data_IF_463054275585
#
_entry.id   IF_463054275585
#
_cell.length_a   1.000
_cell.length_b   1.000
_cell.length_c   1.000
_cell.angle_alpha   90.00
_cell.angle_beta   90.00
_cell.angle_gamma   90.00
#
_symmetry.space_group_name_H-M   'P 1'
#
loop_
_entity.id
_entity.type
_entity.pdbx_description
1 polymer ?
#
# COMPACT_ATOMS: atom_id res chain seq x y z
N UNK A 1 2.28 -29.93 34.15
CA UNK A 1 0.82 -30.14 34.91
C UNK A 1 1.05 -31.50 35.00
N UNK A 2 0.64 -31.89 36.85
CA UNK A 2 0.97 -32.90 37.27
C UNK A 2 -0.15 -33.95 36.84
N UNK A 3 -0.26 -35.33 36.87
CA UNK A 3 -0.93 -36.77 36.76
C UNK A 3 -3.10 -36.29 37.37
N UNK A 4 -3.30 -36.83 36.45
CA UNK A 4 -4.23 -37.81 37.20
C UNK A 4 -4.53 -38.82 36.79
N UNK A 5 -4.20 -40.25 37.20
CA UNK A 5 -5.13 -41.52 36.76
C UNK A 5 -6.00 -41.42 38.04
N UNK A 6 -7.45 -41.71 37.45
CA UNK A 6 -8.66 -41.77 38.47
C UNK A 6 -9.96 -42.81 38.22
N UNK A 7 -9.58 -44.05 38.11
CA UNK A 7 -10.95 -45.23 37.71
C UNK A 7 -11.82 -44.59 38.95
N UNK A 8 -13.09 -45.44 38.14
CA UNK A 8 -14.04 -46.08 38.61
C UNK A 8 -15.60 -45.04 38.54
N UNK A 9 -16.79 -45.34 37.71
CA UNK A 9 -17.34 -46.69 37.98
C UNK A 9 -18.15 -47.06 37.49
N UNK A 10 -18.24 -48.76 37.02
CA UNK A 10 -19.32 -49.65 36.38
C UNK A 10 -20.73 -48.82 36.91
N UNK A 11 -21.38 -49.25 35.91
CA UNK A 11 -22.96 -49.30 36.33
C UNK A 11 -23.63 -50.24 35.02
N UNK A 12 -24.11 -51.62 35.33
CA UNK A 12 -24.69 -52.44 34.44
C UNK A 12 -26.27 -51.96 33.84
N UNK A 13 -26.58 -52.43 33.50
CA UNK A 13 -27.27 -52.36 31.97
C UNK A 13 -27.51 -53.26 31.26
N UNK A 14 -27.09 -54.63 30.72
CA UNK A 14 -29.07 -55.25 31.11
C UNK A 14 -28.52 -55.24 29.60
N UNK A 15 -28.57 -56.99 29.42
CA UNK A 15 -29.56 -58.09 27.99
C UNK A 15 -29.80 -56.92 27.24
N UNK A 16 -29.67 -56.54 25.84
CA UNK A 16 -29.92 -57.01 24.88
C UNK A 16 -29.42 -58.35 23.93
N UNK A 17 -29.88 -59.50 24.60
CA UNK A 17 -30.13 -60.92 23.90
C UNK A 17 -31.85 -60.71 23.88
N UNK A 18 -31.41 -60.98 22.27
CA UNK A 18 -33.09 -61.38 21.60
C UNK A 18 -34.17 -60.95 21.85
N UNK A 19 -33.63 -59.36 20.72
CA UNK A 19 -35.15 -58.47 20.21
C UNK A 19 -34.99 -59.13 18.44
N UNK A 20 -33.70 -60.79 18.49
CA UNK A 20 -33.86 -60.86 16.55
C UNK A 20 -35.10 -61.50 16.74
N UNK A 21 -35.52 -62.40 17.26
CA UNK A 21 -36.09 -63.53 17.19
C UNK A 21 -37.96 -63.16 16.62
N UNK A 22 -38.43 -62.47 16.89
CA UNK A 22 -39.91 -62.17 16.99
C UNK A 22 -40.07 -61.66 15.03
N UNK A 23 -39.42 -60.87 14.62
CA UNK A 23 -39.26 -60.41 13.19
C UNK A 23 -39.26 -61.56 11.79
N UNK A 24 -38.57 -62.40 12.50
CA UNK A 24 -38.41 -63.49 11.53
C UNK A 24 -39.73 -64.17 10.84
N UNK A 25 -40.24 -64.59 12.80
CA UNK A 25 -41.51 -65.73 12.80
C UNK A 25 -42.76 -64.61 12.32
N UNK A 26 -42.98 -63.38 11.89
CA UNK A 26 -44.12 -62.86 11.05
C UNK A 26 -44.30 -63.49 9.64
N UNK A 27 -43.09 -64.36 9.25
CA UNK A 27 -43.38 -64.44 7.76
C UNK A 27 -43.84 -66.61 7.37
N UNK A 28 -43.31 -67.04 8.29
CA UNK A 28 -43.59 -68.13 8.53
C UNK A 28 -44.78 -68.67 9.34
N UNK A 29 -45.85 -68.97 8.21
CA UNK A 29 -47.36 -69.89 9.28
C UNK A 29 -46.82 -71.19 8.11
N UNK A 30 -46.87 -72.07 9.16
CA UNK A 30 -46.87 -73.93 8.83
C UNK A 30 -47.83 -73.94 8.01
N UNK A 31 -47.97 -74.90 7.13
CA UNK A 31 -49.11 -74.84 6.50
C UNK A 31 -49.91 -76.06 7.39
N UNK A 32 -49.60 -76.71 8.27
CA UNK A 32 -50.44 -77.47 9.13
C UNK A 32 -51.36 -76.15 10.10
N UNK A 33 -51.19 -74.90 10.31
CA UNK A 33 -51.80 -73.95 10.73
C UNK A 33 -52.79 -73.88 10.15
N UNK A 34 -52.45 -73.65 8.87
CA UNK A 34 -53.61 -73.04 8.12
C UNK A 34 -55.00 -74.17 7.41
N UNK A 35 -54.47 -75.47 7.64
CA UNK A 35 -55.15 -76.94 7.55
C UNK A 35 -55.21 -77.50 8.46
N UNK A 36 -55.85 -77.14 9.83
CA UNK A 36 -55.82 -77.75 10.70
C UNK A 36 -56.86 -79.35 11.29
N UNK A 37 -56.95 -80.32 11.39
CA UNK A 37 -58.53 -81.05 11.61
C UNK A 37 -58.38 -81.13 12.80
N UNK A 38 -59.85 -81.10 13.19
CA UNK A 38 -60.74 -81.45 14.68
C UNK A 38 -60.30 -82.54 14.69
N UNK A 39 -60.80 -83.68 15.75
CA UNK A 39 -61.19 -84.55 15.67
C UNK A 39 -62.71 -84.70 16.50
N UNK A 40 -64.04 -85.44 16.11
CA UNK A 40 -65.18 -85.33 16.28
C UNK A 40 -65.57 -85.75 17.55
N UNK A 41 -66.05 -85.39 18.78
CA UNK A 41 -66.59 -85.53 19.63
C UNK A 41 -68.38 -85.39 20.05
N UNK A 42 -68.60 -85.92 20.72
CA UNK A 42 -70.44 -86.22 21.36
C UNK A 42 -70.55 -85.25 21.59
N UNK A 43 -69.71 -84.26 22.91
CA UNK A 43 -69.85 -82.66 22.69
C UNK A 43 -68.97 -81.75 22.43
N UNK A 44 -69.41 -80.57 21.56
CA UNK A 44 -68.56 -80.06 21.21
C UNK A 44 -68.86 -79.00 20.71
N UNK A 45 -67.93 -77.92 20.27
CA UNK A 45 -68.28 -76.48 19.53
C UNK A 45 -69.10 -77.37 17.89
N UNK A 46 -69.95 -76.03 17.73
CA UNK A 46 -70.22 -76.41 16.43
C UNK A 46 -69.27 -76.08 14.97
N UNK A 47 -69.17 -77.04 14.67
CA UNK A 47 -68.50 -77.77 13.68
C UNK A 47 -68.48 -76.47 12.41
N UNK A 48 -69.53 -76.28 11.64
CA UNK A 48 -70.08 -75.15 10.95
C UNK A 48 -69.33 -73.73 11.46
N UNK A 49 -69.70 -72.92 12.81
CA UNK A 49 -69.50 -72.34 13.53
C UNK A 49 -67.46 -72.43 13.47
N UNK A 50 -67.11 -73.53 14.08
CA UNK A 50 -65.62 -73.00 13.64
C UNK A 50 -64.94 -73.30 12.40
N UNK A 51 -65.48 -74.40 11.42
CA UNK A 51 -65.02 -73.67 10.14
C UNK A 51 -64.99 -72.48 9.72
N UNK A 52 -66.54 -71.70 9.78
CA UNK A 52 -66.30 -70.24 9.42
C UNK A 52 -65.17 -69.32 10.34
N UNK A 53 -65.38 -69.41 11.54
CA UNK A 53 -63.90 -68.76 12.45
C UNK A 53 -62.59 -69.33 12.23
N UNK A 54 -62.13 -70.43 11.32
CA UNK A 54 -60.84 -70.69 10.72
C UNK A 54 -60.89 -70.29 9.60
N UNK A 55 -62.06 -69.54 8.73
CA UNK A 55 -61.96 -69.12 7.39
C UNK A 55 -61.88 -67.79 7.70
N UNK A 56 -62.29 -67.13 8.73
CA UNK A 56 -61.58 -65.57 9.17
C UNK A 56 -60.62 -65.61 9.60
N UNK A 57 -59.83 -66.45 10.80
CA UNK A 57 -58.31 -66.38 10.92
C UNK A 57 -57.35 -66.76 9.95
N UNK A 58 -57.78 -67.77 8.77
CA UNK A 58 -56.69 -67.44 7.84
C UNK A 58 -56.76 -66.37 7.10
N UNK A 59 -57.83 -65.73 6.57
CA UNK A 59 -57.83 -64.99 5.73
C UNK A 59 -57.32 -63.20 6.42
N UNK A 60 -57.38 -63.09 7.92
CA UNK A 60 -56.65 -62.44 8.41
C UNK A 60 -55.15 -62.10 8.35
N UNK A 61 -55.08 -63.22 8.55
CA UNK A 61 -53.20 -64.55 8.35
C UNK A 61 -52.71 -63.84 7.09
N UNK A 62 -53.39 -64.49 5.68
CA UNK A 62 -52.95 -63.67 4.82
C UNK A 62 -53.12 -62.27 4.07
N UNK A 63 -54.02 -61.64 5.10
CA UNK A 63 -53.97 -60.42 5.23
C UNK A 63 -53.09 -59.70 5.79
N UNK A 64 -52.34 -59.95 6.63
CA UNK A 64 -51.06 -59.75 7.56
C UNK A 64 -50.01 -59.82 6.88
N UNK A 65 -49.98 -61.32 6.19
CA UNK A 65 -48.63 -61.81 5.54
C UNK A 65 -48.40 -60.89 4.29
N UNK A 66 -49.50 -60.35 3.48
CA UNK A 66 -49.50 -59.59 2.58
C UNK A 66 -49.00 -58.52 2.96
N UNK A 67 -49.38 -57.73 3.97
CA UNK A 67 -48.40 -56.74 4.32
C UNK A 67 -47.12 -56.62 4.96
N UNK A 68 -47.11 -57.58 5.63
CA UNK A 68 -45.58 -57.93 6.38
C UNK A 68 -44.63 -58.44 5.13
N UNK A 69 -45.28 -58.38 4.15
CA UNK A 69 -43.88 -59.41 2.89
C UNK A 69 -43.27 -58.88 2.56
N UNK A 70 -41.96 -59.64 2.58
CA UNK A 70 -40.19 -59.17 2.56
C UNK A 70 -39.72 -58.21 1.38
N UNK A 71 -41.07 -58.72 0.50
CA UNK A 71 -41.22 -57.46 -0.71
C UNK A 71 -41.46 -56.48 0.02
N UNK A 72 -42.58 -55.95 0.53
CA UNK A 72 -43.57 -54.65 0.66
C UNK A 72 -42.35 -54.27 2.16
N UNK A 73 -41.44 -54.76 2.47
CA UNK A 73 -40.32 -53.87 3.70
C UNK A 73 -39.53 -53.70 2.61
N UNK A 74 -39.01 -53.87 1.57
CA UNK A 74 -38.32 -53.75 0.82
C UNK A 74 -38.41 -52.49 -0.23
N UNK A 75 -39.47 -52.34 -0.84
CA UNK A 75 -39.76 -51.41 -1.09
C UNK A 75 -39.96 -50.03 -0.32
N UNK A 76 -40.56 -50.28 1.16
CA UNK A 76 -40.59 -49.18 2.00
C UNK A 76 -39.36 -48.36 2.03
N UNK A 77 -38.58 -49.47 2.65
CA UNK A 77 -37.32 -49.36 2.79
C UNK A 77 -36.42 -48.41 1.34
N UNK A 78 -37.36 -48.57 0.36
CA UNK A 78 -36.29 -48.02 -0.88
C UNK A 78 -36.53 -46.70 -0.89
N UNK A 79 -37.95 -46.56 -0.86
CA UNK A 79 -38.95 -45.47 -0.69
C UNK A 79 -38.05 -44.40 0.07
N UNK A 80 -38.15 -45.04 1.51
CA UNK A 80 -37.94 -44.23 2.69
C UNK A 80 -36.26 -43.52 2.20
N UNK A 81 -35.66 -44.73 1.28
CA UNK A 81 -33.84 -43.91 0.97
C UNK A 81 -34.09 -42.69 -0.24
N UNK A 82 -35.22 -43.26 -1.02
CA UNK A 82 -34.94 -41.93 -2.09
C UNK A 82 -35.51 -40.90 -1.37
N UNK A 83 -36.49 -40.88 -0.43
CA UNK A 83 -36.96 -39.48 0.14
C UNK A 83 -35.81 -39.17 1.32
N UNK A 84 -34.62 -39.84 1.92
CA UNK A 84 -33.76 -39.48 2.52
C UNK A 84 -32.30 -38.91 1.46
N UNK A 85 -32.42 -39.39 0.54
CA UNK A 85 -31.42 -38.67 -0.42
C UNK A 85 -31.96 -37.78 -1.27
N UNK A 86 -33.13 -37.38 -1.73
CA UNK A 86 -33.77 -36.06 -2.19
C UNK A 86 -33.89 -35.02 -1.21
N UNK A 87 -34.01 -35.27 0.07
CA UNK A 87 -33.74 -34.38 0.82
C UNK A 87 -32.55 -33.68 1.77
N UNK A 88 -31.77 -34.70 1.14
CA UNK A 88 -30.16 -34.70 1.19
C UNK A 88 -29.69 -33.88 -0.01
N UNK A 89 -30.02 -34.31 -0.91
CA UNK A 89 -29.52 -33.24 -2.46
C UNK A 89 -30.29 -31.57 -2.24
N UNK A 90 -31.37 -31.95 -1.61
CA UNK A 90 -31.65 -30.54 -1.63
C UNK A 90 -31.58 -29.29 -0.78
N UNK A 91 -30.81 -30.08 0.94
CA UNK A 91 -30.25 -29.08 1.56
C UNK A 91 -28.82 -28.97 1.05
N UNK A 92 -28.02 -29.68 -0.13
CA UNK A 92 -26.72 -29.85 -0.26
C UNK A 92 -26.42 -28.59 -1.65
N UNK A 93 -27.79 -28.28 -2.25
CA UNK A 93 -28.01 -27.48 -3.10
C UNK A 93 -28.34 -26.03 -2.50
N UNK A 94 -29.33 -25.92 -1.13
CA UNK A 94 -29.26 -24.65 -0.31
C UNK A 94 -27.95 -24.48 0.41
N UNK A 95 -27.11 -25.47 0.57
CA UNK A 95 -25.98 -24.94 1.09
C UNK A 95 -24.78 -24.50 0.53
N UNK A 96 -24.55 -25.16 -0.90
CA UNK A 96 -24.13 -24.83 -2.27
C UNK A 96 -24.29 -23.24 -2.55
N UNK A 97 -25.76 -22.94 -2.20
CA UNK A 97 -26.24 -21.60 -2.80
C UNK A 97 -25.96 -20.50 -1.85
N UNK A 98 -26.10 -20.89 -0.58
CA UNK A 98 -25.90 -19.66 0.83
C UNK A 98 -24.27 -19.38 0.50
N UNK A 99 -23.47 -20.61 -0.17
CA UNK A 99 -21.65 -20.27 0.37
C UNK A 99 -21.51 -19.65 -0.36
N UNK A 100 -21.86 -20.33 -1.96
CA UNK A 100 -21.84 -19.53 -3.03
C UNK A 100 -22.51 -17.68 -2.83
N UNK A 101 -23.28 -17.24 -3.05
CA UNK A 101 -23.94 -16.15 -1.89
C UNK A 101 -23.23 -15.21 -0.87
N UNK A 102 -22.74 -15.97 -0.40
CA UNK A 102 -21.73 -15.48 1.35
C UNK A 102 -20.75 -15.12 0.52
N UNK A 103 -19.84 -16.05 -0.44
CA UNK A 103 -18.32 -15.56 -1.16
C UNK A 103 -18.55 -14.28 -2.12
N UNK A 104 -19.75 -15.06 -2.91
CA UNK A 104 -19.65 -13.47 -3.45
C UNK A 104 -20.07 -11.89 -2.94
N UNK A 105 -20.71 -12.05 -2.00
CA UNK A 105 -20.53 -10.86 -1.49
C UNK A 105 -19.71 -10.23 -0.60
N UNK A 106 -18.97 -11.50 0.13
CA UNK A 106 -17.88 -11.01 0.87
C UNK A 106 -16.72 -10.69 -0.31
N UNK A 107 -16.26 -11.23 -1.27
CA UNK A 107 -15.21 -10.79 -2.61
C UNK A 107 -15.91 -9.40 -3.27
N UNK A 108 -17.08 -9.30 -3.22
CA UNK A 108 -17.77 -7.66 -3.33
C UNK A 108 -17.50 -6.41 -2.42
N UNK A 109 -17.70 -6.92 -1.29
CA UNK A 109 -16.94 -5.86 0.10
C UNK A 109 -15.64 -5.75 0.13
N UNK A 110 -14.91 -6.71 -0.12
CA UNK A 110 -13.58 -6.83 -0.32
C UNK A 110 -12.90 -5.67 -1.63
N UNK A 111 -13.45 -5.99 -2.94
CA UNK A 111 -13.09 -5.41 -3.79
C UNK A 111 -13.70 -3.83 -3.67
N UNK A 112 -14.70 -3.48 -3.20
CA UNK A 112 -14.69 -2.41 -2.66
C UNK A 112 -13.75 -1.89 -1.97
N UNK A 113 -13.40 -2.01 -0.64
CA UNK A 113 -12.48 -1.89 0.25
C UNK A 113 -11.30 -1.70 -0.39
N UNK A 114 -10.66 -2.62 -1.21
CA UNK A 114 -9.44 -2.39 -2.12
C UNK A 114 -10.02 -1.04 -3.30
N UNK A 115 -10.70 -0.81 -3.93
CA UNK A 115 -11.23 0.18 -4.83
C UNK A 115 -10.97 1.51 -3.81
N UNK A 116 -11.76 1.71 -2.69
CA UNK A 116 -11.73 2.55 -1.93
C UNK A 116 -10.29 3.20 -0.94
N UNK A 117 -9.45 1.97 -0.60
CA UNK A 117 -8.13 1.92 -0.45
C UNK A 117 -6.83 2.82 -1.70
N UNK A 118 -7.33 1.79 -2.49
CA UNK A 118 -6.48 2.43 -3.66
C UNK A 118 -6.90 3.89 -4.41
N UNK A 119 -8.09 4.38 -4.02
CA UNK A 119 -8.33 6.23 -4.48
C UNK A 119 -8.32 6.95 -3.52
N UNK A 120 -8.14 6.42 -2.15
CA UNK A 120 -7.24 7.26 -1.04
C UNK A 120 -5.58 7.27 -1.19
N UNK A 121 -4.83 6.60 -1.52
CA UNK A 121 -3.57 6.17 -2.10
C UNK A 121 -3.44 7.30 -3.27
N UNK A 122 -4.15 7.31 -4.35
CA UNK A 122 -4.05 7.92 -5.33
C UNK A 122 -4.10 9.71 -4.78
N UNK A 123 -5.31 9.74 -4.18
CA UNK A 123 -5.54 11.09 -3.88
C UNK A 123 -4.21 11.96 -2.54
N UNK A 124 -3.75 11.06 -1.88
CA UNK A 124 -2.74 11.31 -1.00
C UNK A 124 -1.16 11.35 -1.95
N UNK A 125 -1.30 10.45 -2.46
CA UNK A 125 0.30 10.85 -3.59
C UNK A 125 0.06 11.92 -4.40
N UNK A 126 -1.16 12.50 -5.20
CA UNK A 126 -1.15 13.45 -5.86
C UNK A 126 -0.79 14.98 -5.04
N UNK A 127 -1.91 14.38 -3.99
CA UNK A 127 -1.12 15.87 -3.11
C UNK A 127 0.00 15.91 -2.45
N UNK A 128 0.67 14.79 -2.33
CA UNK A 128 2.21 14.82 -1.79
C UNK A 128 3.08 15.30 -3.30
N UNK A 129 2.45 14.96 -4.42
CA UNK A 129 2.93 15.52 -5.57
C UNK A 129 3.02 16.68 -5.72
N UNK A 130 1.66 17.25 -5.28
CA UNK A 130 0.95 18.77 -5.49
C UNK A 130 2.02 19.62 -4.45
N UNK A 131 2.34 19.22 -3.47
CA UNK A 131 3.00 19.65 -2.41
C UNK A 131 4.57 19.65 -2.57
N UNK A 132 5.21 19.11 -3.23
CA UNK A 132 6.57 18.85 -3.47
C UNK A 132 6.89 19.95 -4.46
N UNK A 133 5.83 19.83 -5.43
CA UNK A 133 5.97 20.76 -6.74
C UNK A 133 6.07 22.39 -6.47
N UNK A 134 5.17 22.42 -5.66
CA UNK A 134 4.92 24.02 -4.95
C UNK A 134 5.65 23.94 -4.37
N UNK A 135 6.65 23.24 -3.46
CA UNK A 135 7.78 23.52 -2.78
C UNK A 135 9.37 23.79 -3.81
N UNK A 136 9.25 22.75 -4.67
CA UNK A 136 10.44 23.24 -5.81
C UNK A 136 10.41 24.35 -6.29
N UNK A 137 9.06 24.70 -6.74
CA UNK A 137 8.79 25.93 -7.49
C UNK A 137 9.61 27.09 -6.48
N UNK A 138 9.14 27.42 -5.31
CA UNK A 138 8.98 28.32 -4.27
C UNK A 138 11.10 27.90 -4.39
N UNK A 139 11.55 26.85 -3.99
CA UNK A 139 12.65 27.08 -3.57
C UNK A 139 13.67 27.61 -5.10
N UNK A 140 12.99 27.24 -6.43
CA UNK A 140 13.65 27.72 -7.16
C UNK A 140 13.44 29.49 -7.61
N UNK A 141 12.16 30.14 -7.55
CA UNK A 141 11.79 31.22 -7.22
C UNK A 141 13.07 32.16 -6.46
N UNK A 142 12.96 31.43 -5.29
CA UNK A 142 14.01 31.99 -3.84
C UNK A 142 15.29 32.01 -4.77
N UNK A 143 15.75 31.10 -5.01
CA UNK A 143 17.31 31.19 -5.71
C UNK A 143 17.45 31.46 -6.82
N UNK A 144 16.62 32.23 -7.82
CA UNK A 144 16.57 32.83 -8.60
C UNK A 144 16.87 34.38 -8.13
N UNK A 145 16.19 34.40 -7.08
CA UNK A 145 16.02 36.22 -6.83
C UNK A 145 17.17 36.17 -6.02
N UNK A 146 17.83 35.05 -5.27
CA UNK A 146 19.11 35.35 -4.74
C UNK A 146 20.59 35.44 -5.49
N UNK A 147 20.47 34.84 -6.89
CA UNK A 147 21.25 35.20 -7.27
C UNK A 147 21.22 36.17 -8.55
N UNK A 148 20.17 36.60 -8.73
CA UNK A 148 19.97 38.16 -8.90
C UNK A 148 20.10 39.17 -8.34
N UNK A 149 20.04 39.03 -7.24
CA UNK A 149 20.75 39.80 -5.80
C UNK A 149 22.31 40.00 -5.83
N UNK A 150 22.64 38.63 -5.33
CA UNK A 150 24.10 38.18 -6.26
C UNK A 150 24.72 39.13 -7.28
N UNK A 151 24.76 38.78 -8.64
CA UNK A 151 24.71 39.34 -9.76
C UNK A 151 24.44 41.07 -9.86
N UNK A 152 23.74 41.82 -9.22
CA UNK A 152 23.66 42.89 -8.42
C UNK A 152 24.51 43.48 -7.63
N UNK A 153 24.56 43.20 -6.69
CA UNK A 153 25.38 43.34 -6.16
C UNK A 153 27.06 43.30 -6.65
N UNK A 154 27.77 42.30 -7.22
CA UNK A 154 28.47 42.01 -7.76
C UNK A 154 29.19 42.95 -8.86
N UNK A 155 28.01 43.66 -9.67
CA UNK A 155 28.35 44.85 -10.42
C UNK A 155 28.62 45.90 -9.97
N UNK A 156 27.84 46.15 -8.95
CA UNK A 156 27.94 47.65 -8.05
C UNK A 156 29.21 47.81 -7.75
N UNK A 157 29.70 46.64 -7.29
CA UNK A 157 31.09 46.86 -6.27
C UNK A 157 32.01 46.57 -7.66
N UNK A 158 32.14 45.95 -8.70
CA UNK A 158 32.41 46.42 -10.03
C UNK A 158 32.93 47.34 -10.59
N UNK A 159 32.05 48.54 -10.73
CA UNK A 159 31.86 49.57 -10.85
C UNK A 159 32.21 50.67 -10.02
N UNK A 160 32.13 50.48 -8.65
CA UNK A 160 33.30 51.50 -7.43
C UNK A 160 34.28 51.42 -7.66
N UNK A 161 34.41 49.81 -7.72
CA UNK A 161 36.02 49.47 -7.88
C UNK A 161 36.90 50.17 -9.56
N UNK A 162 36.36 50.32 -10.51
CA UNK A 162 36.33 50.70 -11.82
C UNK A 162 36.47 52.47 -11.19
N UNK A 163 35.53 53.13 -10.80
CA UNK A 163 35.33 54.63 -10.42
C UNK A 163 36.16 55.05 -9.49
N UNK A 164 37.15 54.35 -8.48
CA UNK A 164 38.01 54.52 -7.99
C UNK A 164 39.13 54.82 -8.45
N UNK A 165 39.53 53.00 -9.17
CA UNK A 165 41.28 53.12 -9.67
C UNK A 165 40.69 54.56 -10.98
N UNK A 166 39.77 54.74 -11.55
CA UNK A 166 40.02 56.04 -12.14
C UNK A 166 40.40 57.13 -11.83
N UNK A 167 39.63 57.56 -10.74
CA UNK A 167 40.45 58.52 -9.98
C UNK A 167 41.52 58.68 -8.80
N UNK A 168 41.90 57.55 -8.92
CA UNK A 168 43.38 57.09 -8.36
C UNK A 168 44.35 57.38 -9.60
N UNK A 169 43.85 57.05 -10.69
CA UNK A 169 44.92 57.34 -12.00
C UNK A 169 44.47 58.48 -12.22
N UNK A 170 43.35 59.30 -12.29
CA UNK A 170 43.41 60.58 -12.39
C UNK A 170 44.42 61.23 -11.74
N UNK A 171 44.34 61.64 -10.30
CA UNK A 171 45.09 62.17 -9.21
C UNK A 171 46.14 61.91 -9.53
N UNK A 172 46.69 60.46 -9.88
CA UNK A 172 48.60 60.40 -10.32
C UNK A 172 49.11 61.01 -11.49
N UNK A 173 48.33 60.91 -12.44
CA UNK A 173 48.59 61.77 -13.75
C UNK A 173 48.54 63.68 -13.35
N UNK A 174 47.63 63.81 -12.80
CA UNK A 174 47.87 65.44 -12.01
C UNK A 174 48.93 65.45 -11.26
N UNK A 175 49.31 65.23 -10.21
CA UNK A 175 50.62 65.08 -9.47
C UNK A 175 51.61 64.80 -10.26
N UNK A 176 51.55 64.14 -11.10
CA UNK A 176 53.01 63.76 -11.72
C UNK A 176 53.27 64.93 -12.97
N UNK A 177 52.04 65.57 -13.64
CA UNK A 177 51.97 67.00 -14.18
C UNK A 177 52.59 68.15 -13.50
N UNK A 178 52.31 68.13 -12.66
CA UNK A 178 52.03 69.06 -11.25
C UNK A 178 53.90 69.52 -10.90
N UNK A 179 54.43 68.22 -10.48
CA UNK A 179 55.81 67.76 -10.17
C UNK A 179 56.53 67.50 -11.58
N UNK A 180 56.10 67.89 -12.80
CA UNK A 180 56.87 68.24 -14.18
C UNK A 180 56.71 69.41 -14.31
N UNK A 181 55.94 70.65 -14.11
CA UNK A 181 56.03 71.40 -14.10
C UNK A 181 56.80 72.55 -13.46
N UNK A 182 56.67 72.12 -12.45
CA UNK A 182 57.89 72.51 -11.14
C UNK A 182 59.16 72.45 -11.67
N UNK A 183 59.36 71.30 -12.06
CA UNK A 183 61.20 70.81 -12.33
C UNK A 183 61.24 71.58 -13.59
N UNK A 184 60.31 72.05 -14.30
CA UNK A 184 60.72 72.62 -15.57
C UNK A 184 60.75 74.19 -14.93
N UNK A 185 60.05 75.06 -13.87
CA UNK A 185 60.17 76.10 -14.24
C UNK A 185 61.94 76.61 -13.41
N UNK A 186 62.23 75.36 -12.20
CA UNK A 186 63.11 75.43 -11.53
C UNK A 186 64.25 75.78 -12.66
N UNK A 187 64.19 74.16 -13.62
CA UNK A 187 65.06 74.29 -14.87
C UNK A 187 65.62 75.79 -15.71
N UNK A 188 64.54 76.47 -15.87
CA UNK A 188 63.96 77.52 -16.48
C UNK A 188 64.75 78.46 -15.83
N UNK A 189 64.37 78.78 -14.53
CA UNK A 189 65.27 79.77 -13.60
C UNK A 189 66.56 79.34 -13.50
N UNK A 190 67.00 78.24 -13.05
CA UNK A 190 68.45 77.65 -12.97
C UNK A 190 69.04 78.18 -14.55
N UNK A 191 69.11 78.11 -15.76
CA UNK A 191 69.22 78.80 -17.12
C UNK A 191 69.23 79.98 -17.04
N UNK A 192 68.29 80.57 -16.72
CA UNK A 192 67.90 81.91 -16.86
C UNK A 192 69.35 82.91 -16.13
N UNK A 193 69.56 82.80 -14.65
CA UNK A 193 70.73 82.77 -13.92
C UNK A 193 71.77 82.27 -14.16
N UNK A 194 72.45 81.24 -15.10
CA UNK A 194 73.56 80.86 -15.62
C UNK A 194 73.78 82.11 -16.71
N UNK A 195 72.82 82.16 -17.53
CA UNK A 195 72.66 83.34 -18.66
C UNK A 195 73.25 85.05 -18.23
N UNK A 196 72.63 85.57 -16.93
CA UNK A 196 72.63 86.52 -16.59
C UNK A 196 74.12 86.35 -16.17
N UNK A 197 74.89 85.11 -14.96
CA UNK A 197 76.06 84.76 -15.12
C UNK A 197 77.28 85.12 -15.73
N UNK A 198 76.76 84.38 -17.29
CA UNK A 198 77.59 84.43 -18.02
C UNK A 198 77.95 85.92 -18.59
N UNK A 199 76.56 86.43 -18.91
CA UNK A 199 76.66 87.85 -19.49
C UNK A 199 77.65 89.15 -18.61
N UNK A 200 76.99 88.60 -17.15
CA UNK A 200 78.00 89.58 -16.46
C UNK A 200 80.09 89.23 -16.32
N UNK A 201 80.19 87.76 -16.73
CA UNK A 201 81.30 87.81 -16.60
C UNK A 201 81.91 87.99 -18.45
N UNK A 202 81.37 87.98 -19.31
CA UNK A 202 81.04 88.59 -20.07
C UNK A 202 81.40 90.57 -20.28
N UNK A 203 80.68 90.66 -20.02
CA UNK A 203 80.37 92.07 -19.57
C UNK A 203 81.73 92.80 -19.05
N UNK A 204 82.16 92.30 -17.70
CA UNK A 204 83.68 92.22 -16.91
C UNK A 204 84.38 91.97 -17.87
N UNK A 205 85.34 91.14 -18.38
CA UNK A 205 85.65 91.02 -18.81
C UNK A 205 86.06 91.74 -20.55
N UNK A 206 84.94 92.53 -21.11
CA UNK A 206 84.85 93.57 -22.06
C UNK A 206 85.43 94.72 -21.43
N UNK A 207 84.65 94.95 -19.96
CA UNK A 207 85.32 96.14 -19.20
C UNK A 207 86.79 96.50 -18.99
N UNK A 208 87.61 94.97 -18.64
CA UNK A 208 88.75 94.74 -18.18
C UNK A 208 89.65 95.24 -19.65
N UNK A 209 89.04 94.65 -20.52
CA UNK A 209 89.85 94.69 -21.78
C UNK A 209 89.64 96.35 -22.27
N UNK A 210 88.92 96.43 -21.99
CA UNK A 210 88.37 98.77 -22.84
C UNK A 210 89.65 98.86 -21.61
N UNK A 211 89.55 98.85 -20.17
CA UNK A 211 90.49 99.70 -19.35
C UNK A 211 91.85 99.51 -19.62
N UNK A 212 92.27 98.36 -20.37
CA UNK A 212 93.60 98.22 -20.37
C UNK A 212 93.93 98.69 -21.90
N UNK A 213 93.55 98.58 -22.95
CA UNK A 213 94.06 98.77 -24.20
C UNK A 213 93.55 100.78 -24.09
N UNK A 214 92.69 100.84 -23.54
CA UNK A 214 92.33 102.42 -23.39
C UNK A 214 93.38 102.90 -22.33
N UNK A 215 94.37 102.33 -21.86
CA UNK A 215 95.43 102.77 -21.07
C UNK A 215 97.02 102.97 -22.05
N UNK A 216 97.38 102.38 -22.92
CA UNK A 216 97.80 102.57 -24.19
C UNK A 216 97.91 103.09 -25.51
N UNK A 217 96.29 104.11 -25.11
CA UNK A 217 96.73 105.12 -26.31
C UNK A 217 96.51 106.39 -25.47
N UNK A 218 97.54 106.79 -24.86
CA UNK A 218 97.97 107.86 -24.07
C UNK A 218 99.40 108.64 -24.47
#
# INVERSE_FOLDING_TARGET
MSNDKGKRDESKGGESEQEHGFGELRHYVPAEMLNVSFPAAVRGYDRQAVDAHIKRVNRLIAEIKAGASPRAAVRHALEQTEQQVSGLLERARETADEITTSAHREAETEADGIRAKAAELLVNANAEADATKTEAEKFLADSKTEAETLLANARAEAEDMLVRSRLEAENTVTRARGEADERLQQLQAELASLRDQTEARVHEFQADTSRRFGRCGS
#
